data_IF_832498405927
#
_entry.id   IF_832498405927
#
_cell.length_a   1.000
_cell.length_b   1.000
_cell.length_c   1.000
_cell.angle_alpha   90.00
_cell.angle_beta   90.00
_cell.angle_gamma   90.00
#
_symmetry.space_group_name_H-M   'P 1'
#
loop_
_entity.id
_entity.type
_entity.pdbx_description
1 polymer ?
#
# COMPACT_ATOMS: atom_id res chain seq x y z
N UNK A 1 18.87 4.14 -9.30
CA UNK A 1 18.74 2.53 -9.78
C UNK A 1 17.40 2.97 -11.30
N UNK A 2 17.95 1.90 -11.65
CA UNK A 2 16.91 1.95 -13.19
C UNK A 2 16.03 1.61 -12.68
N UNK A 3 14.24 1.96 -12.88
CA UNK A 3 13.50 0.94 -12.68
C UNK A 3 13.21 -0.08 -13.34
N UNK A 4 13.24 -1.30 -13.42
CA UNK A 4 13.43 -1.98 -14.35
C UNK A 4 11.86 -3.25 -14.15
N UNK A 5 10.75 -2.97 -15.40
CA UNK A 5 9.22 -3.12 -14.75
C UNK A 5 9.43 -4.57 -14.69
N UNK A 6 10.28 -5.47 -15.74
CA UNK A 6 10.71 -7.04 -15.92
C UNK A 6 10.76 -7.54 -14.49
N UNK A 7 11.64 -6.88 -13.44
CA UNK A 7 11.68 -7.28 -12.31
C UNK A 7 10.80 -6.80 -11.50
N UNK A 8 10.61 -6.13 -11.43
CA UNK A 8 9.02 -5.52 -10.75
C UNK A 8 7.93 -6.57 -10.82
N UNK A 9 7.98 -6.65 -12.10
CA UNK A 9 6.27 -8.24 -12.22
C UNK A 9 6.90 -9.13 -11.76
N UNK A 10 8.16 -10.04 -12.15
CA UNK A 10 8.62 -10.96 -12.06
C UNK A 10 8.63 -11.06 -9.96
N UNK A 11 8.91 -10.10 -9.82
CA UNK A 11 9.19 -10.17 -7.68
C UNK A 11 7.58 -9.91 -7.49
N UNK A 12 6.90 -9.09 -8.16
CA UNK A 12 5.07 -9.85 -7.72
C UNK A 12 5.00 -10.62 -8.10
N UNK A 13 5.23 -11.31 -8.75
CA UNK A 13 4.85 -12.90 -8.77
C UNK A 13 5.19 -13.89 -8.12
N UNK A 14 6.49 -13.60 -7.88
CA UNK A 14 7.07 -14.88 -6.73
C UNK A 14 6.29 -14.26 -5.54
N UNK A 15 6.14 -13.30 -4.92
CA UNK A 15 5.51 -12.94 -3.68
C UNK A 15 4.15 -13.79 -3.69
N UNK A 16 3.44 -13.44 -4.77
CA UNK A 16 2.04 -14.02 -4.50
C UNK A 16 2.24 -15.76 -4.86
N UNK A 17 3.23 -16.28 -4.99
CA UNK A 17 3.39 -17.74 -5.24
C UNK A 17 3.68 -18.44 -4.26
N UNK A 18 4.65 -17.66 -3.45
CA UNK A 18 5.10 -17.64 -1.79
C UNK A 18 3.98 -17.60 -0.76
N UNK A 19 3.07 -16.42 -1.05
CA UNK A 19 2.27 -15.84 -0.15
C UNK A 19 1.48 -17.06 -0.51
N UNK A 20 0.64 -17.60 -1.41
CA UNK A 20 -0.12 -18.68 -1.66
C UNK A 20 -0.02 -20.15 -0.82
N UNK A 21 0.78 -20.91 -0.67
CA UNK A 21 1.29 -21.59 0.40
C UNK A 21 0.92 -21.05 1.98
N UNK A 22 0.64 -20.00 2.10
CA UNK A 22 0.81 -19.06 3.21
C UNK A 22 -1.22 -18.88 3.57
N UNK A 23 -1.67 -19.27 2.90
CA UNK A 23 -3.31 -18.64 2.38
C UNK A 23 -3.42 -17.15 2.37
N UNK A 24 -2.27 -16.68 2.26
CA UNK A 24 -2.46 -14.75 1.60
C UNK A 24 -3.14 -14.29 0.76
N UNK A 25 -3.98 -13.88 1.11
CA UNK A 25 -4.15 -13.07 0.03
C UNK A 25 -3.25 -12.31 -1.23
N UNK A 26 -3.77 -11.97 -2.66
CA UNK A 26 -2.75 -11.63 -3.49
C UNK A 26 -2.65 -10.12 -3.35
N UNK A 27 -0.94 -9.65 -3.39
CA UNK A 27 -0.32 -8.80 -2.91
C UNK A 27 -0.21 -7.91 -4.10
N UNK A 28 -0.41 -6.52 -4.47
CA UNK A 28 -0.12 -5.91 -5.45
C UNK A 28 0.71 -4.56 -4.41
N UNK A 29 1.38 -3.74 -5.53
CA UNK A 29 1.92 -2.65 -5.19
C UNK A 29 0.85 -1.33 -4.37
N UNK A 30 1.13 -1.16 -3.10
CA UNK A 30 -0.07 -0.40 -3.04
C UNK A 30 0.38 1.17 -3.08
N UNK A 31 -0.02 2.06 -3.78
CA UNK A 31 0.49 3.55 -4.24
C UNK A 31 0.10 4.09 -2.33
N UNK A 32 -0.95 4.30 -1.82
CA UNK A 32 -0.83 5.08 -0.57
C UNK A 32 0.40 4.22 0.49
N UNK A 33 0.27 3.17 0.53
CA UNK A 33 1.60 2.79 1.32
C UNK A 33 2.94 2.98 0.98
N UNK A 34 3.05 3.68 -0.16
CA UNK A 34 4.21 3.80 -0.94
C UNK A 34 4.34 5.37 -0.93
N UNK A 35 3.52 6.31 -0.44
CA UNK A 35 3.11 7.91 -0.99
C UNK A 35 3.55 7.73 0.80
N UNK A 36 3.16 7.02 1.92
CA UNK A 36 3.52 7.49 3.36
C UNK A 36 5.05 6.92 3.42
N UNK A 37 5.24 6.05 2.97
CA UNK A 37 6.81 5.16 3.02
C UNK A 37 7.58 6.56 2.76
N UNK A 38 7.46 6.97 1.35
CA UNK A 38 8.50 7.72 0.59
C UNK A 38 8.52 9.69 1.60
N UNK A 39 7.09 9.92 2.59
CA UNK A 39 6.77 11.48 2.98
C UNK A 39 7.52 11.32 4.37
N UNK A 40 8.17 9.45 4.96
CA UNK A 40 8.28 9.31 5.90
C UNK A 40 9.96 10.02 5.66
N UNK A 41 10.50 9.45 4.71
CA UNK A 41 11.84 9.70 4.22
C UNK A 41 12.60 8.35 4.30
N UNK A 42 11.87 6.97 4.34
CA UNK A 42 12.58 5.55 3.95
C UNK A 42 12.96 5.84 2.40
N UNK A 43 14.64 5.80 2.66
CA UNK A 43 15.72 5.35 1.43
C UNK A 43 15.56 4.01 0.81
N UNK A 44 15.43 2.69 1.75
CA UNK A 44 16.22 1.55 1.92
C UNK A 44 14.70 0.41 1.74
N UNK A 45 15.16 -0.11 0.88
CA UNK A 45 13.97 -1.33 0.98
C UNK A 45 13.76 -2.08 2.41
N UNK A 46 14.81 -1.96 3.51
CA UNK A 46 14.91 -2.56 5.34
C UNK A 46 13.69 -1.89 5.70
N UNK A 47 12.64 -1.18 5.21
CA UNK A 47 11.75 -0.40 5.71
C UNK A 47 10.38 -1.52 5.27
N UNK A 48 10.28 -1.99 4.43
CA UNK A 48 9.79 -2.85 4.07
C UNK A 48 9.51 -4.03 5.34
N UNK A 49 10.72 -4.43 5.39
CA UNK A 49 11.03 -5.64 6.37
C UNK A 49 10.47 -5.31 8.32
N UNK A 50 11.31 -4.54 8.27
CA UNK A 50 10.69 -3.69 9.44
C UNK A 50 9.46 -3.29 10.18
N UNK A 51 8.78 -2.61 9.02
CA UNK A 51 7.06 -2.99 8.89
C UNK A 51 6.30 -4.32 8.93
N UNK A 52 6.85 -5.53 7.86
CA UNK A 52 6.64 -7.14 8.53
C UNK A 52 6.82 -7.22 10.01
N UNK A 53 8.15 -7.18 10.11
CA UNK A 53 8.69 -7.41 11.91
C UNK A 53 7.75 -6.94 13.01
N UNK A 54 6.90 -5.80 12.88
CA UNK A 54 6.48 -5.05 13.69
C UNK A 54 4.51 -5.95 13.32
N UNK A 55 4.48 -5.89 12.05
CA UNK A 55 2.83 -6.88 12.10
C UNK A 55 2.72 -7.95 12.41
N UNK A 56 3.61 -9.07 12.63
CA UNK A 56 4.18 -9.91 13.07
C UNK A 56 4.09 -10.00 14.52
N UNK A 57 4.76 -8.96 15.46
CA UNK A 57 4.77 -9.10 16.37
C UNK A 57 3.43 -8.47 17.11
N UNK A 58 3.07 -7.22 16.36
CA UNK A 58 1.62 -6.95 16.84
C UNK A 58 0.20 -8.06 16.63
N UNK A 59 0.40 -8.50 15.31
CA UNK A 59 -0.49 -9.87 15.66
C UNK A 59 -0.29 -10.73 16.70
N UNK A 60 1.12 -11.12 16.97
CA UNK A 60 1.10 -12.50 18.13
C UNK A 60 0.84 -11.84 19.90
N UNK A 61 1.50 -10.56 20.04
CA UNK A 61 1.04 -9.44 21.39
C UNK A 61 -0.05 -8.94 21.33
N UNK A 62 -0.95 -8.41 20.42
CA UNK A 62 -1.75 -7.49 20.27
C UNK A 62 -2.97 -8.27 20.05
N UNK A 63 -2.87 -9.45 19.75
CA UNK A 63 -4.23 -10.20 19.11
C UNK A 63 -4.99 -10.53 20.12
N UNK A 64 -4.83 -10.45 21.52
CA UNK A 64 -6.44 -10.76 22.52
C UNK A 64 -7.13 -9.44 22.24
N UNK A 65 -6.28 -8.32 21.85
CA UNK A 65 -6.80 -6.70 22.00
C UNK A 65 -7.74 -6.63 20.82
N UNK A 66 -7.51 -7.03 19.43
CA UNK A 66 -7.88 -6.32 18.34
C UNK A 66 -9.48 -7.36 18.66
N UNK A 67 -9.88 -8.01 19.71
CA UNK A 67 -11.54 -8.27 19.51
C UNK A 67 -12.06 -7.44 20.03
N UNK A 68 -11.56 -6.22 20.73
CA UNK A 68 -12.22 -5.55 21.30
C UNK A 68 -12.93 -4.37 20.48
N UNK A 69 -11.92 -4.55 18.93
CA UNK A 69 -11.86 -3.16 17.86
C UNK A 69 -13.40 -3.70 17.33
N UNK A 70 -14.79 -2.73 16.95
CA UNK A 70 -15.61 -2.18 16.25
C UNK A 70 -15.37 -2.21 14.89
N UNK A 71 -15.54 -2.67 13.97
CA UNK A 71 -15.71 -2.96 12.85
C UNK A 71 -15.95 -1.62 12.10
N UNK A 72 -16.45 -0.70 12.58
CA UNK A 72 -16.98 0.85 12.34
C UNK A 72 -15.88 1.72 12.12
N UNK A 73 -14.77 1.07 13.41
CA UNK A 73 -13.33 2.08 13.45
C UNK A 73 -12.35 1.29 12.28
N UNK A 74 -12.05 0.29 12.04
CA UNK A 74 -11.91 -0.54 10.84
C UNK A 74 -12.11 0.29 9.53
N UNK A 75 -13.54 0.59 9.20
CA UNK A 75 -14.10 0.88 7.97
C UNK A 75 -13.99 2.26 7.74
N UNK A 76 -13.78 3.40 9.35
CA UNK A 76 -13.28 4.47 9.17
C UNK A 76 -12.03 5.03 8.61
N UNK A 77 -11.01 3.78 9.08
CA UNK A 77 -9.73 4.28 8.76
C UNK A 77 -9.64 3.86 7.07
N UNK A 78 -10.30 3.11 6.62
CA UNK A 78 -10.25 2.77 5.29
C UNK A 78 -10.87 3.64 4.48
N UNK A 79 -11.66 4.58 4.81
CA UNK A 79 -12.67 5.91 4.17
C UNK A 79 -11.49 6.73 4.20
N UNK A 80 -11.11 7.50 5.63
CA UNK A 80 -9.88 8.16 5.63
C UNK A 80 -8.71 7.99 5.06
N UNK A 81 -8.32 6.86 4.40
CA UNK A 81 -6.99 6.69 3.49
C UNK A 81 -7.04 6.59 1.84
N UNK A 82 -8.81 6.53 1.50
CA UNK A 82 -8.69 6.72 0.42
C UNK A 82 -9.77 7.85 0.09
N UNK A 83 -9.60 8.85 0.91
CA UNK A 83 -10.44 10.17 0.88
C UNK A 83 -8.78 10.79 0.46
N UNK A 84 -7.90 11.08 1.04
CA UNK A 84 -6.42 11.31 0.66
C UNK A 84 -5.89 10.93 -0.71
N UNK A 85 -6.53 9.80 -0.96
CA UNK A 85 -6.04 9.27 -2.77
C UNK A 85 -6.87 10.19 -3.76
N UNK A 86 -7.68 10.43 -3.86
CA UNK A 86 -8.36 11.36 -4.66
C UNK A 86 -8.19 12.58 -4.35
N UNK A 87 -7.04 12.89 -5.83
CA UNK A 87 -6.66 14.06 -5.74
C UNK A 87 -7.90 14.86 -7.01
N UNK A 88 -9.18 15.54 -6.54
CA UNK A 88 -10.70 16.35 -7.18
C UNK A 88 -9.01 17.58 -8.25
N UNK A 89 -8.70 18.15 -7.66
CA UNK A 89 -7.89 19.20 -8.07
C UNK A 89 -7.60 19.42 -9.59
N UNK A 90 -6.73 18.09 -9.67
CA UNK A 90 -6.14 17.84 -10.99
C UNK A 90 -7.32 16.81 -12.05
N UNK A 91 -8.52 17.05 -11.73
CA UNK A 91 -9.29 17.09 -12.65
C UNK A 91 -9.55 17.98 -13.92
N UNK A 92 -9.55 18.89 -13.30
CA UNK A 92 -10.04 20.50 -14.50
C UNK A 92 -8.68 20.21 -15.11
N UNK A 93 -7.36 20.66 -14.76
CA UNK A 93 -6.13 20.64 -15.74
C UNK A 93 -5.92 19.13 -16.38
N UNK A 94 -6.26 18.42 -16.03
CA UNK A 94 -5.96 16.96 -16.99
C UNK A 94 -7.37 17.16 -18.10
N UNK A 95 -8.74 17.43 -17.77
CA UNK A 95 -9.26 18.16 -19.24
C UNK A 95 -8.97 19.25 -20.12
N UNK A 96 -8.19 20.36 -19.98
CA UNK A 96 -7.84 21.50 -20.77
C UNK A 96 -6.60 20.91 -21.08
N UNK A 97 -5.79 19.91 -20.43
CA UNK A 97 -4.52 19.86 -21.32
C UNK A 97 -4.89 18.14 -22.33
N UNK A 98 -5.78 17.82 -22.27
CA UNK A 98 -6.04 17.05 -23.20
C UNK A 98 -6.58 17.69 -24.65
N UNK A 99 -7.27 18.88 -24.64
CA UNK A 99 -7.95 19.35 -25.64
C UNK A 99 -7.04 21.14 -26.17
N UNK A 100 -5.78 20.77 -25.90
CA UNK A 100 -4.63 21.80 -26.51
C UNK A 100 -3.56 20.28 -27.20
N UNK A 101 -4.34 18.95 -27.35
CA UNK A 101 -3.50 18.10 -28.17
C UNK A 101 -4.33 17.25 -29.43
N UNK A 102 -5.54 18.20 -29.49
CA UNK A 102 -6.02 17.91 -30.57
C UNK A 102 -6.73 18.87 -32.07
#
# INVERSE_FOLDING_TARGET
MPLDATQEMLTLGLCNVIGSFFHSMPVTGSFSRSAVNNASGVRTPLGGMYTGILVILALTLLTPYFYYIPKATLSSVIISAVIFMVEVGMILPIWKCNSEYI
#
